data_IF_715264855397
#
_entry.id   IF_715264855397
#
_cell.length_a   1.000
_cell.length_b   1.000
_cell.length_c   1.000
_cell.angle_alpha   90.00
_cell.angle_beta   90.00
_cell.angle_gamma   90.00
#
_symmetry.space_group_name_H-M   'P 1'
#
loop_
_entity.id
_entity.type
_entity.pdbx_description
1 polymer ?
#
# COMPACT_ATOMS: atom_id res chain seq x y z
N UNK A 1 -15.46 -27.04 -0.78
CA UNK A 1 -14.30 -27.36 -0.77
C UNK A 1 -14.76 -26.68 0.99
N UNK A 2 -15.61 -26.33 1.78
CA UNK A 2 -15.83 -25.95 3.32
C UNK A 2 -16.70 -27.32 3.66
N UNK A 3 -17.45 -27.65 3.25
CA UNK A 3 -18.69 -29.02 3.46
C UNK A 3 -17.41 -30.34 3.53
N UNK A 4 -16.54 -30.58 3.17
CA UNK A 4 -15.94 -31.58 2.93
C UNK A 4 -14.67 -31.85 4.25
N UNK A 5 -14.40 -29.97 5.13
CA UNK A 5 -13.67 -30.46 5.87
C UNK A 5 -14.18 -29.38 7.30
N UNK A 6 -14.97 -29.15 7.28
CA UNK A 6 -16.09 -28.05 7.89
C UNK A 6 -14.95 -27.98 9.33
N UNK A 7 -14.60 -28.88 10.36
CA UNK A 7 -13.81 -28.58 11.31
C UNK A 7 -12.18 -27.94 11.11
N UNK A 8 -11.50 -28.69 9.80
CA UNK A 8 -10.58 -28.52 9.33
C UNK A 8 -10.12 -27.08 9.36
N UNK A 9 -10.81 -26.27 8.72
CA UNK A 9 -10.51 -24.73 7.96
C UNK A 9 -10.84 -23.96 9.65
N UNK A 10 -9.99 -22.74 9.46
CA UNK A 10 -9.69 -22.10 10.62
C UNK A 10 -10.29 -21.16 10.38
N UNK A 11 -10.48 -21.07 9.12
CA UNK A 11 -10.12 -19.29 8.42
C UNK A 11 -10.83 -19.70 6.89
N UNK A 12 -11.53 -18.90 6.13
CA UNK A 12 -11.11 -18.32 4.76
C UNK A 12 -11.23 -16.91 4.68
N UNK A 13 -10.12 -16.75 3.55
CA UNK A 13 -9.91 -15.21 3.38
C UNK A 13 -10.26 -14.69 2.32
N UNK A 14 -10.87 -13.97 1.79
CA UNK A 14 -11.83 -13.21 0.44
C UNK A 14 -11.65 -11.88 0.47
N UNK A 15 -11.97 -11.52 -0.84
CA UNK A 15 -11.79 -9.37 -0.76
C UNK A 15 -13.23 -9.26 -0.60
N UNK A 16 -13.43 -8.31 -0.40
CA UNK A 16 -14.65 -7.43 0.37
C UNK A 16 -16.16 -7.58 -0.56
N UNK A 17 -15.85 -7.61 -1.84
CA UNK A 17 -16.53 -7.70 -2.69
C UNK A 17 -17.63 -8.48 -2.41
N UNK A 18 -16.82 -9.99 -2.77
CA UNK A 18 -17.22 -11.29 -2.73
C UNK A 18 -17.84 -11.69 -1.01
N UNK A 19 -16.91 -10.85 0.21
CA UNK A 19 -17.91 -11.27 1.26
C UNK A 19 -18.90 -10.57 1.34
N UNK A 20 -19.48 -9.57 0.96
CA UNK A 20 -20.81 -8.92 0.98
C UNK A 20 -21.74 -9.72 0.12
N UNK A 21 -21.37 -10.60 -0.92
CA UNK A 21 -22.44 -11.22 -1.89
C UNK A 21 -22.40 -12.45 -0.89
N UNK A 22 -21.71 -12.82 -0.71
CA UNK A 22 -21.69 -14.07 0.73
C UNK A 22 -22.56 -13.89 1.86
N UNK A 23 -22.31 -12.67 2.20
CA UNK A 23 -23.59 -12.34 3.48
C UNK A 23 -24.80 -12.51 2.98
N UNK A 24 -25.11 -11.75 1.61
CA UNK A 24 -26.15 -11.55 1.20
C UNK A 24 -26.71 -12.90 0.59
N UNK A 25 -25.99 -13.74 0.22
CA UNK A 25 -26.61 -14.85 -0.58
C UNK A 25 -26.55 -16.40 0.81
N UNK A 26 -27.53 -16.19 1.93
CA UNK A 26 -27.96 -17.15 2.48
C UNK A 26 -28.45 -18.47 2.50
N UNK A 27 -28.71 -18.75 1.07
CA UNK A 27 -29.26 -19.80 0.81
C UNK A 27 -28.00 -20.67 -0.24
N UNK A 28 -26.96 -20.12 -0.17
CA UNK A 28 -25.66 -20.60 -1.15
C UNK A 28 -24.82 -20.84 -0.56
N UNK A 29 -24.04 -19.05 -0.07
CA UNK A 29 -22.96 -19.18 0.05
C UNK A 29 -22.78 -19.28 2.19
N UNK A 30 -23.05 -18.40 3.27
CA UNK A 30 -23.21 -18.01 4.44
C UNK A 30 -23.92 -19.24 4.98
N UNK A 31 -23.54 -19.81 6.59
CA UNK A 31 -24.10 -20.66 7.25
C UNK A 31 -25.24 -19.92 7.44
N UNK A 32 -26.72 -20.43 7.04
CA UNK A 32 -28.01 -19.73 7.30
C UNK A 32 -28.96 -20.96 7.74
N UNK A 33 -30.38 -20.75 8.08
CA UNK A 33 -31.38 -21.67 8.35
C UNK A 33 -31.41 -22.30 6.75
N UNK A 34 -31.49 -22.20 5.98
CA UNK A 34 -31.32 -22.12 4.12
C UNK A 34 -30.15 -22.87 3.78
N UNK A 35 -29.27 -22.65 4.52
CA UNK A 35 -28.16 -23.34 3.70
C UNK A 35 -27.13 -23.84 5.33
N UNK A 36 -27.39 -24.62 5.93
CA UNK A 36 -27.17 -25.84 7.37
C UNK A 36 -25.59 -25.41 7.20
N UNK A 37 -25.23 -26.05 5.95
CA UNK A 37 -23.79 -26.47 5.91
C UNK A 37 -22.96 -25.18 5.22
N UNK A 38 -23.38 -24.30 5.32
CA UNK A 38 -22.43 -23.34 4.68
C UNK A 38 -21.36 -23.02 5.55
N UNK A 39 -20.26 -22.29 5.13
CA UNK A 39 -19.20 -21.63 6.23
C UNK A 39 -19.87 -20.88 7.10
N UNK A 40 -20.15 -20.68 8.54
CA UNK A 40 -20.02 -19.56 9.33
C UNK A 40 -19.41 -18.49 9.03
N UNK A 41 -20.24 -17.23 9.72
CA UNK A 41 -19.75 -16.30 8.93
C UNK A 41 -18.14 -15.51 9.44
N UNK A 42 -18.17 -15.96 10.96
CA UNK A 42 -17.46 -15.91 11.78
C UNK A 42 -16.18 -16.39 11.69
N UNK A 43 -15.79 -17.07 10.61
CA UNK A 43 -14.58 -17.78 9.91
C UNK A 43 -14.30 -17.19 8.79
N UNK A 44 -15.15 -16.43 8.35
CA UNK A 44 -14.65 -15.96 6.57
C UNK A 44 -14.32 -14.17 7.03
N UNK A 45 -13.40 -13.71 6.66
CA UNK A 45 -12.56 -12.32 7.06
C UNK A 45 -12.21 -12.11 5.71
N UNK A 46 -12.09 -10.55 5.75
CA UNK A 46 -12.24 -9.75 4.84
C UNK A 46 -10.44 -9.69 4.92
N UNK A 47 -9.85 -10.03 2.97
CA UNK A 47 -8.35 -8.60 3.45
C UNK A 47 -8.80 -7.69 3.03
N UNK A 48 -8.38 -6.25 3.35
CA UNK A 48 -8.74 -5.07 2.73
C UNK A 48 -7.59 -4.20 3.37
N UNK A 49 -6.90 -3.09 2.13
CA UNK A 49 -5.81 -2.25 2.32
C UNK A 49 -6.12 -0.94 3.23
N UNK A 50 -7.31 -0.72 3.31
CA UNK A 50 -7.53 0.38 4.10
C UNK A 50 -8.07 0.08 5.29
N UNK A 51 -8.06 1.55 6.21
CA UNK A 51 -8.16 1.61 7.52
C UNK A 51 -9.49 1.40 7.84
N UNK A 52 -10.35 1.30 7.09
CA UNK A 52 -11.86 1.29 7.35
C UNK A 52 -12.27 -0.83 7.61
N UNK A 53 -13.22 -0.57 8.35
CA UNK A 53 -13.62 -2.08 8.33
C UNK A 53 -14.42 -2.44 6.81
N UNK A 54 -14.36 -3.73 6.43
CA UNK A 54 -15.00 -3.97 5.08
C UNK A 54 -15.66 -5.77 5.65
N UNK A 55 -15.92 -6.03 6.53
CA UNK A 55 -16.69 -7.49 6.78
C UNK A 55 -18.29 -6.93 7.57
N UNK A 56 -19.01 -7.30 6.92
CA UNK A 56 -19.90 -7.74 7.96
C UNK A 56 -20.41 -7.72 9.42
N UNK A 57 -18.83 -8.05 10.29
CA UNK A 57 -18.74 -7.99 11.36
C UNK A 57 -17.79 -6.95 11.89
N UNK A 58 -17.38 -6.63 10.87
CA UNK A 58 -16.75 -5.21 11.51
C UNK A 58 -15.51 -5.57 11.30
N UNK A 59 -14.72 -4.47 12.38
CA UNK A 59 -13.16 -4.43 11.95
C UNK A 59 -12.27 -5.36 12.32
N UNK A 60 -12.61 -6.56 13.77
CA UNK A 60 -12.25 -7.41 14.02
C UNK A 60 -11.59 -8.78 12.67
N UNK A 61 -13.21 -8.77 11.99
CA UNK A 61 -13.12 -9.37 10.82
C UNK A 61 -12.41 -8.86 9.52
N UNK A 62 -12.01 -8.00 9.45
CA UNK A 62 -11.56 -7.13 8.56
C UNK A 62 -9.70 -7.61 9.05
N UNK A 63 -9.30 -8.40 7.92
CA UNK A 63 -7.58 -8.21 7.78
C UNK A 63 -6.87 -6.94 7.43
N UNK A 64 -6.20 -6.41 7.64
CA UNK A 64 -5.28 -5.38 7.17
C UNK A 64 -3.61 -5.48 7.12
N UNK A 65 -3.04 -5.15 6.08
CA UNK A 65 -1.66 -5.24 5.99
C UNK A 65 -0.95 -4.18 6.57
N UNK A 66 -1.34 -2.59 7.14
CA UNK A 66 -0.78 -2.03 7.92
C UNK A 66 -1.36 -1.61 9.36
N UNK A 67 -0.52 -1.44 10.38
CA UNK A 67 -0.90 -1.31 11.84
C UNK A 67 -1.09 0.13 12.01
N UNK A 68 -2.78 0.52 11.18
CA UNK A 68 -2.98 1.52 11.32
C UNK A 68 -3.81 2.04 12.92
N UNK A 69 -3.69 0.86 13.68
CA UNK A 69 -4.30 1.35 14.99
C UNK A 69 -3.21 1.86 15.58
N UNK A 70 -2.13 1.74 15.90
CA UNK A 70 -0.37 1.96 16.13
C UNK A 70 -0.18 3.76 15.42
N UNK A 71 -1.00 3.40 14.22
CA UNK A 71 -0.47 4.99 13.26
C UNK A 71 -1.47 5.68 13.03
N UNK A 72 -2.91 5.48 13.13
CA UNK A 72 -3.86 6.55 12.99
C UNK A 72 -5.20 6.38 13.32
N UNK A 73 -5.38 5.21 13.89
CA UNK A 73 -6.56 4.96 13.88
C UNK A 73 -6.80 4.85 15.75
N UNK A 74 -8.27 5.14 16.07
CA UNK A 74 -8.63 4.77 17.76
C UNK A 74 -8.50 2.72 18.43
N UNK A 75 -7.82 2.73 19.09
CA UNK A 75 -8.23 1.37 19.75
C UNK A 75 -9.42 0.28 19.33
N UNK A 76 -10.49 0.70 19.12
CA UNK A 76 -11.90 0.38 19.03
C UNK A 76 -12.30 0.34 17.92
N UNK A 77 -11.47 0.81 16.78
CA UNK A 77 -11.65 0.74 15.57
C UNK A 77 -10.71 0.11 14.60
N UNK A 78 -9.81 -0.99 14.99
CA UNK A 78 -9.21 -1.57 14.67
C UNK A 78 -9.33 -3.02 13.81
N UNK A 79 -8.68 -2.81 12.57
CA UNK A 79 -8.73 -4.03 11.63
C UNK A 79 -7.77 -4.77 12.20
N UNK A 80 -7.82 -6.20 12.26
CA UNK A 80 -6.94 -7.27 12.74
C UNK A 80 -5.62 -7.13 11.59
N UNK A 81 -4.88 -6.70 12.46
CA UNK A 81 -3.20 -6.34 11.46
C UNK A 81 -2.74 -7.84 11.61
N UNK A 82 -2.27 -8.11 10.01
CA UNK A 82 -1.17 -9.33 9.53
C UNK A 82 -0.77 -8.46 8.39
N UNK A 83 0.84 -8.67 8.05
CA UNK A 83 1.45 -7.44 7.63
C UNK A 83 1.93 -9.20 6.29
N UNK A 84 2.14 -8.48 5.36
CA UNK A 84 2.80 -9.06 3.82
C UNK A 84 4.00 -8.77 4.43
N UNK A 85 5.02 -9.66 3.94
CA UNK A 85 6.77 -9.45 3.81
C UNK A 85 7.00 -9.18 2.50
N UNK A 86 8.02 -8.54 2.84
CA UNK A 86 8.88 -8.29 1.03
C UNK A 86 10.02 -8.89 1.04
N UNK A 87 10.82 -9.28 2.19
CA UNK A 87 11.78 -10.42 2.12
C UNK A 87 12.02 -11.15 1.27
N UNK A 88 11.45 -12.33 1.32
CA UNK A 88 11.29 -12.92 0.01
C UNK A 88 11.83 -12.41 -1.29
N UNK A 89 11.12 -11.79 -1.84
CA UNK A 89 11.29 -10.96 -3.07
C UNK A 89 12.90 -9.68 -3.19
N UNK A 90 13.17 -9.60 -2.00
CA UNK A 90 14.71 -8.45 -1.55
C UNK A 90 16.04 -9.43 -1.75
N UNK A 91 15.67 -10.96 -1.16
CA UNK A 91 16.36 -12.16 -0.68
C UNK A 91 17.02 -12.59 -2.69
N UNK A 92 16.18 -12.34 -3.70
CA UNK A 92 16.50 -12.67 -4.83
C UNK A 92 17.46 -11.46 -5.50
N UNK A 93 16.99 -10.49 -5.11
CA UNK A 93 17.64 -9.28 -5.84
C UNK A 93 18.80 -9.31 -5.21
N UNK A 94 20.53 -8.74 -5.64
CA UNK A 94 21.47 -8.73 -5.70
C UNK A 94 21.42 -6.99 -5.39
N UNK A 95 22.21 -7.12 -4.15
CA UNK A 95 22.30 -5.14 -3.97
C UNK A 95 23.41 -5.03 -4.81
N UNK A 96 22.86 -3.76 -5.18
CA UNK A 96 23.62 -2.51 -6.32
C UNK A 96 23.98 -2.12 -5.45
N UNK A 97 25.61 -1.42 -4.88
CA UNK A 97 26.07 -0.61 -4.51
C UNK A 97 26.05 0.50 -4.67
N UNK A 98 25.62 1.92 -4.14
CA UNK A 98 25.06 3.10 -4.53
C UNK A 98 26.38 3.53 -5.73
N UNK A 99 27.73 3.35 -5.53
CA UNK A 99 28.55 3.71 -6.22
C UNK A 99 28.54 3.14 -7.71
N UNK A 100 27.52 2.29 -8.05
CA UNK A 100 27.85 1.08 -9.24
C UNK A 100 26.06 1.44 -9.40
N UNK A 101 25.35 2.39 -9.38
CA UNK A 101 24.16 2.86 -9.63
C UNK A 101 24.47 3.85 -10.87
N UNK A 102 23.10 3.75 -11.52
CA UNK A 102 23.00 5.06 -12.66
C UNK A 102 22.79 6.37 -11.67
N UNK A 103 23.97 6.95 -11.37
CA UNK A 103 24.00 8.76 -11.17
C UNK A 103 23.07 9.32 -11.57
N UNK A 104 22.36 10.18 -10.55
CA UNK A 104 21.09 11.05 -11.30
C UNK A 104 20.02 10.29 -11.48
N UNK A 105 20.01 8.73 -11.56
CA UNK A 105 18.88 7.97 -11.83
C UNK A 105 17.53 7.99 -10.86
N UNK A 106 16.63 8.41 -11.03
CA UNK A 106 15.67 8.35 -9.88
C UNK A 106 14.37 7.86 -10.29
N UNK A 107 13.69 6.40 -10.26
CA UNK A 107 12.76 5.38 -10.45
C UNK A 107 11.37 6.01 -10.01
N UNK A 108 10.60 6.61 -10.75
CA UNK A 108 8.93 7.34 -10.84
C UNK A 108 8.15 5.65 -10.38
N UNK A 109 7.68 5.97 -9.35
CA UNK A 109 6.40 5.06 -8.81
C UNK A 109 4.78 5.78 -9.44
N UNK A 110 5.36 5.39 -11.41
CA UNK A 110 3.88 5.21 -11.57
C UNK A 110 3.80 3.66 -13.06
N UNK A 111 2.25 3.25 -12.45
CA UNK A 111 2.44 1.82 -13.92
C UNK A 111 1.34 2.49 -14.82
N UNK A 112 1.01 4.04 -14.87
CA UNK A 112 -0.08 4.82 -15.61
C UNK A 112 0.72 5.79 -16.19
N UNK A 113 0.29 5.96 -16.94
CA UNK A 113 1.23 7.82 -17.78
C UNK A 113 0.38 8.70 -17.01
N UNK A 114 -1.19 8.13 -17.24
CA UNK A 114 -2.60 9.02 -16.41
C UNK A 114 -2.46 9.13 -14.90
N UNK A 115 -1.47 8.78 -14.29
CA UNK A 115 -1.16 9.14 -12.92
C UNK A 115 -0.50 10.53 -12.56
N UNK A 116 0.63 10.44 -13.74
CA UNK A 116 1.29 12.11 -14.13
C UNK A 116 0.50 13.11 -14.42
N UNK A 117 -1.12 13.06 -14.33
CA UNK A 117 -2.04 14.00 -15.24
C UNK A 117 -2.81 14.24 -14.26
N UNK A 118 -3.60 15.41 -14.22
CA UNK A 118 -4.76 16.29 -13.47
C UNK A 118 -5.85 15.44 -13.58
N UNK A 119 -6.01 14.16 -14.36
CA UNK A 119 -7.05 12.92 -14.33
C UNK A 119 -7.14 12.01 -12.39
N UNK A 120 -5.60 12.57 -11.90
CA UNK A 120 -5.62 11.97 -11.02
C UNK A 120 -5.17 12.81 -9.62
N UNK A 121 -5.73 12.84 -8.57
CA UNK A 121 -4.41 13.59 -7.69
C UNK A 121 -3.10 13.25 -7.71
N UNK A 122 -2.62 14.33 -8.35
CA UNK A 122 -0.61 14.09 -8.68
C UNK A 122 -0.08 14.73 -7.37
N UNK A 123 0.73 14.09 -7.19
CA UNK A 123 1.54 15.04 -5.95
C UNK A 123 2.62 16.24 -6.59
N UNK A 124 3.07 16.00 -8.20
CA UNK A 124 3.70 16.88 -8.96
C UNK A 124 3.56 17.14 -10.25
N UNK A 125 3.09 18.74 -10.61
CA UNK A 125 2.94 19.01 -11.80
C UNK A 125 4.04 18.21 -12.57
N UNK A 126 3.96 17.67 -14.22
CA UNK A 126 5.08 17.47 -14.90
C UNK A 126 6.07 18.92 -15.12
N UNK A 127 5.77 19.88 -15.20
CA UNK A 127 6.94 20.50 -15.32
C UNK A 127 8.01 20.97 -13.95
N UNK A 128 7.08 20.39 -12.89
CA UNK A 128 8.63 20.14 -12.23
C UNK A 128 9.54 19.42 -12.17
N UNK A 129 9.25 17.81 -12.95
CA UNK A 129 10.01 17.03 -13.28
C UNK A 129 11.40 17.43 -14.08
N UNK A 130 11.31 18.79 -14.91
CA UNK A 130 12.09 19.24 -15.53
C UNK A 130 12.81 19.97 -14.94
N UNK A 131 12.55 21.37 -13.82
CA UNK A 131 13.33 21.60 -13.11
C UNK A 131 13.61 21.60 -12.12
N UNK A 132 13.34 20.37 -11.43
CA UNK A 132 14.16 19.46 -10.69
C UNK A 132 15.53 18.64 -10.95
N UNK A 133 15.14 18.31 -12.75
CA UNK A 133 16.12 17.30 -13.13
C UNK A 133 17.32 18.29 -13.20
N UNK A 134 17.43 19.75 -14.14
CA UNK A 134 18.00 20.40 -14.42
C UNK A 134 18.99 21.21 -13.00
N UNK A 135 17.88 21.43 -11.98
CA UNK A 135 18.31 21.52 -10.66
C UNK A 135 19.21 20.76 -9.61
N UNK A 136 19.21 19.65 -9.70
CA UNK A 136 19.63 17.95 -9.28
C UNK A 136 20.27 17.13 -10.10
N UNK A 137 20.10 17.44 -11.36
CA UNK A 137 21.17 16.36 -12.43
C UNK A 137 20.55 15.18 -12.72
N UNK A 138 19.38 14.70 -12.16
CA UNK A 138 18.40 14.11 -11.45
C UNK A 138 17.59 13.60 -13.20
N UNK A 139 17.75 12.07 -13.37
CA UNK A 139 17.02 12.11 -14.64
C UNK A 139 15.40 10.85 -14.39
N UNK A 140 14.77 10.79 -14.63
CA UNK A 140 13.46 10.27 -14.23
C UNK A 140 12.78 8.93 -15.09
N UNK A 141 12.59 7.74 -14.37
CA UNK A 141 12.63 6.40 -15.32
C UNK A 141 11.09 6.13 -14.92
N UNK A 142 10.44 5.71 -15.63
CA UNK A 142 8.88 5.02 -15.08
C UNK A 142 8.62 3.82 -16.31
N UNK A 143 7.98 2.71 -15.54
CA UNK A 143 7.44 1.53 -16.37
C UNK A 143 6.34 1.61 -16.19
N UNK A 144 5.51 2.19 -17.38
CA UNK A 144 3.70 2.37 -17.23
C UNK A 144 3.33 1.99 -18.55
N UNK A 145 2.30 1.59 -18.45
CA UNK A 145 1.27 1.87 -19.58
C UNK A 145 0.91 2.99 -20.01
N UNK A 146 0.73 3.12 -21.55
CA UNK A 146 -0.11 4.04 -21.67
C UNK A 146 -1.81 4.19 -21.89
N UNK A 147 -2.60 4.80 -20.99
CA UNK A 147 -3.68 4.41 -20.64
C UNK A 147 -4.64 5.44 -21.40
N UNK A 148 -3.89 6.29 -22.24
CA UNK A 148 -4.47 7.77 -23.19
C UNK A 148 -5.50 7.25 -23.80
N UNK A 149 -5.63 6.12 -24.07
CA UNK A 149 -6.63 5.68 -25.18
C UNK A 149 -8.17 5.80 -24.00
N UNK A 150 -8.43 5.92 -22.98
CA UNK A 150 -9.67 5.63 -22.11
C UNK A 150 -9.75 6.78 -21.39
N UNK A 151 -8.82 8.23 -21.88
CA UNK A 151 -9.28 9.60 -20.98
C UNK A 151 -9.64 10.78 -21.96
N UNK A 152 -10.85 11.61 -22.13
CA UNK A 152 -10.97 12.48 -22.79
C UNK A 152 -9.95 13.94 -22.36
N UNK A 153 -9.44 13.37 -21.19
CA UNK A 153 -8.22 14.83 -21.05
C UNK A 153 -6.66 14.64 -20.89
N UNK A 154 -6.10 15.80 -21.48
CA UNK A 154 -5.15 15.94 -21.79
C UNK A 154 -3.81 15.35 -21.03
N UNK A 155 -2.85 14.23 -21.66
CA UNK A 155 -2.13 13.32 -21.12
C UNK A 155 -0.85 14.08 -21.39
N UNK A 156 0.29 14.47 -20.67
CA UNK A 156 1.21 14.80 -21.22
C UNK A 156 2.09 13.98 -21.66
N UNK A 157 2.70 14.44 -23.01
CA UNK A 157 3.37 13.40 -24.06
C UNK A 157 4.74 13.69 -23.25
N UNK A 158 5.57 12.71 -23.27
CA UNK A 158 7.10 12.49 -22.83
C UNK A 158 7.94 13.66 -23.14
N UNK A 159 7.61 14.55 -24.38
CA UNK A 159 8.20 15.91 -24.67
C UNK A 159 7.50 16.68 -23.42
N UNK A 160 6.13 16.56 -22.98
CA UNK A 160 5.55 17.70 -22.50
C UNK A 160 6.18 17.52 -20.70
N UNK A 161 6.57 15.99 -20.72
CA UNK A 161 7.57 15.89 -19.56
C UNK A 161 8.55 16.15 -19.48
N UNK A 162 9.04 16.85 -19.91
CA UNK A 162 10.39 17.37 -20.43
C UNK A 162 11.21 16.87 -21.64
N UNK A 163 10.72 15.74 -22.21
CA UNK A 163 11.58 14.78 -22.93
C UNK A 163 12.00 13.42 -22.75
N UNK A 164 12.58 12.75 -23.62
CA UNK A 164 13.47 11.55 -23.52
C UNK A 164 14.94 12.01 -22.41
N UNK A 165 15.56 12.88 -21.97
CA UNK A 165 16.55 13.51 -21.70
C UNK A 165 16.07 13.25 -19.78
N UNK A 166 14.44 13.84 -19.67
CA UNK A 166 14.47 14.19 -18.63
C UNK A 166 13.37 12.91 -18.23
N UNK A 167 12.57 12.49 -18.46
CA UNK A 167 11.78 11.23 -18.38
C UNK A 167 11.80 10.15 -19.57
N UNK A 168 12.40 8.76 -19.07
CA UNK A 168 12.36 7.79 -19.72
C UNK A 168 11.19 6.76 -19.46
N UNK A 169 10.37 6.36 -20.50
CA UNK A 169 8.95 5.71 -20.26
C UNK A 169 9.63 4.26 -20.86
N UNK A 170 10.19 3.19 -19.74
CA UNK A 170 10.16 1.60 -20.54
C UNK A 170 9.62 0.61 -21.15
N UNK A 171 8.01 1.45 -20.87
CA UNK A 171 7.11 0.68 -20.92
C UNK A 171 6.36 -0.35 -19.45
N UNK A 172 5.33 -1.52 -19.93
CA UNK A 172 5.39 -1.98 -18.93
C UNK A 172 6.20 -3.01 -19.02
N UNK A 173 6.80 -3.28 -17.38
CA UNK A 173 7.97 -4.18 -17.39
C UNK A 173 7.39 -5.51 -16.46
N UNK A 174 7.85 -6.84 -16.54
CA UNK A 174 7.30 -7.96 -15.33
C UNK A 174 7.95 -7.30 -14.19
N UNK A 175 7.88 -8.53 -13.01
CA UNK A 175 7.87 -8.01 -11.93
C UNK A 175 9.52 -8.25 -11.61
N UNK A 176 9.83 -9.38 -12.19
CA UNK A 176 11.66 -9.34 -12.21
C UNK A 176 12.42 -8.03 -12.76
N UNK A 177 11.89 -7.24 -14.00
CA UNK A 177 12.46 -6.32 -14.95
C UNK A 177 12.50 -5.11 -13.72
N UNK A 178 10.94 -4.95 -13.58
CA UNK A 178 10.81 -3.99 -12.31
C UNK A 178 11.77 -3.87 -11.39
N UNK A 179 12.21 -5.12 -10.71
CA UNK A 179 12.78 -4.89 -9.32
C UNK A 179 14.22 -4.62 -9.39
N UNK A 180 14.99 -4.89 -10.88
CA UNK A 180 16.05 -4.70 -11.73
C UNK A 180 16.15 -3.24 -12.16
N UNK A 181 15.25 -2.50 -12.58
CA UNK A 181 15.32 -1.16 -12.84
C UNK A 181 15.23 -0.81 -12.03
N UNK A 182 14.94 -0.90 -10.77
CA UNK A 182 14.34 -0.04 -9.66
C UNK A 182 15.20 0.33 -8.65
N UNK A 183 16.51 -1.28 -8.65
CA UNK A 183 17.71 -1.28 -7.77
C UNK A 183 18.73 -0.54 -8.72
N UNK A 184 18.71 -0.16 -9.78
CA UNK A 184 19.43 0.67 -10.80
C UNK A 184 20.02 2.24 -10.14
N UNK A 185 18.28 2.63 -9.82
CA UNK A 185 18.22 4.10 -8.86
C UNK A 185 18.77 4.35 -7.87
N UNK A 186 18.49 5.69 -8.00
CA UNK A 186 19.47 6.69 -6.37
C UNK A 186 18.40 6.53 -5.22
N UNK A 187 16.92 6.92 -6.17
CA UNK A 187 15.60 7.25 -5.30
C UNK A 187 14.81 6.65 -5.81
N UNK A 188 13.67 6.33 -5.19
CA UNK A 188 12.05 6.07 -5.57
C UNK A 188 11.20 7.66 -5.31
N UNK A 189 10.74 8.14 -6.42
CA UNK A 189 10.06 9.57 -6.27
C UNK A 189 8.20 8.74 -6.17
N UNK A 190 7.78 8.76 -5.12
CA UNK A 190 6.30 9.56 -5.41
C UNK A 190 5.70 10.38 -5.56
N UNK A 191 4.18 9.71 -6.95
CA UNK A 191 3.80 10.85 -7.28
C UNK A 191 1.92 11.07 -7.00
N UNK A 192 1.99 10.95 -5.56
CA UNK A 192 0.87 10.34 -5.10
C UNK A 192 -0.43 9.54 -5.51
N UNK A 193 0.16 8.48 -6.57
CA UNK A 193 -0.66 7.24 -7.01
C UNK A 193 0.32 6.47 -7.68
N UNK A 194 0.35 4.75 -7.13
CA UNK A 194 -0.88 4.40 -6.50
C UNK A 194 -0.48 4.48 -4.63
N UNK A 195 -1.79 4.77 -4.26
CA UNK A 195 -2.17 4.56 -2.78
C UNK A 195 -1.09 3.68 -2.08
N UNK A 196 -0.55 3.19 -1.41
CA UNK A 196 -0.23 2.20 0.09
C UNK A 196 0.26 1.02 -1.23
N UNK A 197 1.23 0.99 -1.87
CA UNK A 197 1.51 0.62 -2.63
C UNK A 197 2.90 -1.02 -2.26
N UNK A 198 3.35 -1.88 -2.17
CA UNK A 198 4.49 -2.15 -1.80
C UNK A 198 5.49 -1.97 -2.32
N UNK A 199 5.42 -1.40 -3.46
CA UNK A 199 6.88 -0.95 -4.17
C UNK A 199 7.64 0.05 -3.06
N UNK A 200 7.27 1.04 -2.04
CA UNK A 200 8.14 1.82 -1.33
C UNK A 200 8.96 0.54 -0.41
N UNK A 201 8.56 -0.03 0.19
CA UNK A 201 9.06 -0.82 0.54
C UNK A 201 9.96 -1.91 -0.47
N UNK A 202 9.62 -2.51 -0.93
CA UNK A 202 10.17 -3.18 -2.42
C UNK A 202 12.00 -2.11 -2.05
N UNK A 203 11.75 -0.95 -2.94
CA UNK A 203 12.53 0.17 -2.78
C UNK A 203 13.73 0.27 -1.49
N UNK A 204 13.40 0.05 -0.78
CA UNK A 204 13.65 0.85 1.24
C UNK A 204 14.59 -0.51 1.03
N UNK A 205 14.34 -1.82 0.44
CA UNK A 205 14.92 -2.88 0.44
C UNK A 205 16.10 -3.42 -0.41
N UNK A 206 15.79 -2.50 -1.80
CA UNK A 206 17.22 -2.75 -2.30
C UNK A 206 18.10 -1.45 -2.36
N UNK A 207 17.95 -1.04 -1.09
CA UNK A 207 18.46 0.25 -0.84
C UNK A 207 18.17 1.68 -1.17
N UNK A 208 17.04 1.55 -2.20
CA UNK A 208 16.70 3.12 -2.85
C UNK A 208 15.51 3.90 -1.85
N UNK A 209 16.17 5.31 -1.12
CA UNK A 209 15.31 5.96 -0.50
C UNK A 209 13.89 6.36 -1.33
N UNK A 210 12.72 6.36 -0.18
CA UNK A 210 11.85 7.07 -0.96
C UNK A 210 11.12 8.30 -0.34
N UNK A 211 10.78 9.28 -1.58
CA UNK A 211 10.14 10.43 -1.51
C UNK A 211 8.53 10.00 -1.37
N UNK A 212 8.15 10.06 -0.15
CA UNK A 212 6.54 10.36 -0.29
C UNK A 212 6.08 11.46 -0.31
N UNK A 213 5.06 11.67 -1.12
CA UNK A 213 4.10 12.81 -0.84
C UNK A 213 3.28 12.85 0.00
N UNK A 214 3.54 13.85 0.85
CA UNK A 214 2.04 14.51 1.46
C UNK A 214 0.90 15.17 0.70
N UNK A 215 0.13 14.37 0.58
CA UNK A 215 -1.15 14.79 -0.34
C UNK A 215 -2.32 15.43 0.80
N UNK A 216 -2.15 15.74 1.94
CA UNK A 216 -3.22 16.05 2.72
C UNK A 216 -2.28 16.34 3.80
N UNK A 217 -3.29 17.59 4.84
CA UNK A 217 -2.70 17.57 6.34
C UNK A 217 -3.49 18.28 7.37
N UNK A 218 -3.16 18.70 8.36
CA UNK A 218 -4.20 19.25 9.44
C UNK A 218 -3.46 20.28 9.62
N UNK A 219 -3.85 21.29 8.96
CA UNK A 219 -3.62 23.04 8.79
C UNK A 219 -3.10 23.68 10.23
N UNK A 220 -3.86 23.16 11.64
CA UNK A 220 -3.37 23.34 12.36
C UNK A 220 -2.40 23.40 13.34
N UNK A 221 -2.29 21.77 12.96
CA UNK A 221 -0.87 21.30 13.89
C UNK A 221 -0.38 19.99 11.93
N UNK A 222 0.12 21.28 11.35
CA UNK A 222 1.31 20.44 9.49
C UNK A 222 2.03 19.89 9.92
N UNK A 223 2.54 19.46 11.23
CA UNK A 223 3.74 18.68 11.69
C UNK A 223 3.37 17.40 12.13
N UNK A 224 2.26 17.45 12.84
CA UNK A 224 1.58 16.29 13.22
C UNK A 224 1.70 14.87 11.94
N UNK A 225 2.04 14.01 11.84
CA UNK A 225 2.10 12.60 11.11
C UNK A 225 0.78 12.04 11.39
N UNK A 226 0.13 12.03 12.02
CA UNK A 226 -0.66 11.12 12.35
C UNK A 226 -2.05 11.93 11.51
N UNK A 227 -1.89 13.29 11.58
CA UNK A 227 -3.11 14.13 10.62
C UNK A 227 -2.43 14.19 8.75
N UNK A 228 -1.30 13.77 8.38
CA UNK A 228 -1.00 13.34 7.44
C UNK A 228 -1.34 12.79 6.28
N UNK A 229 -1.95 12.73 5.19
CA UNK A 229 -2.53 12.09 4.15
C UNK A 229 -1.31 12.01 3.84
N UNK A 230 -0.90 11.01 3.04
CA UNK A 230 0.49 10.57 2.41
C UNK A 230 0.24 9.45 1.31
N UNK A 231 0.86 9.29 0.33
CA UNK A 231 0.76 8.03 -0.52
C UNK A 231 1.17 7.22 0.04
N UNK A 232 1.76 7.10 0.71
CA UNK A 232 2.08 5.54 1.83
C UNK A 232 2.31 5.94 3.02
N UNK A 233 0.71 5.79 3.43
CA UNK A 233 1.22 6.16 5.37
C UNK A 233 1.78 5.12 6.27
N UNK A 234 1.86 4.12 6.09
CA UNK A 234 2.76 3.02 6.75
C UNK A 234 4.18 4.01 6.70
N UNK A 235 4.57 4.14 5.96
CA UNK A 235 6.15 4.75 5.95
C UNK A 235 6.26 6.10 5.95
N UNK A 236 5.13 6.95 6.25
CA UNK A 236 5.34 8.33 6.96
C UNK A 236 6.21 8.45 8.62
N UNK A 237 6.32 7.81 8.78
CA UNK A 237 6.75 7.64 10.22
C UNK A 237 8.01 7.28 10.26
N UNK A 238 8.70 7.23 9.37
CA UNK A 238 10.51 6.94 8.58
C UNK A 238 10.61 8.18 8.50
N UNK A 239 11.88 8.34 9.26
CA UNK A 239 13.12 9.34 8.86
C UNK A 239 13.86 9.44 7.84
N UNK A 240 14.30 10.20 7.28
CA UNK A 240 15.72 10.43 6.18
C UNK A 240 16.94 9.71 7.13
N UNK A 241 17.69 9.23 6.42
CA UNK A 241 17.43 8.70 4.69
C UNK A 241 16.83 7.83 4.40
N UNK A 242 15.85 7.49 5.09
CA UNK A 242 14.83 5.85 4.75
C UNK A 242 13.68 6.92 3.33
N UNK A 243 13.09 7.76 4.52
CA UNK A 243 11.84 8.61 3.91
C UNK A 243 11.66 10.02 3.77
N UNK A 244 11.73 10.70 2.50
CA UNK A 244 11.39 12.17 2.85
C UNK A 244 10.13 12.40 2.71
N UNK A 245 9.84 12.52 3.63
CA UNK A 245 8.33 13.60 3.57
C UNK A 245 8.52 14.67 3.11
N UNK A 246 7.13 15.44 1.63
CA UNK A 246 7.36 16.62 1.15
C UNK A 246 5.79 16.95 0.54
N UNK A 247 5.39 17.88 1.37
CA UNK A 247 4.27 18.41 0.88
C UNK A 247 4.23 18.61 -0.60
N UNK A 248 2.70 17.99 -1.22
CA UNK A 248 2.39 18.26 -2.88
C UNK A 248 2.38 19.83 -2.96
N UNK A 249 2.71 19.87 -4.31
CA UNK A 249 3.13 21.28 -5.00
C UNK A 249 4.38 22.55 -4.13
N UNK A 250 5.36 21.64 -3.30
CA UNK A 250 6.20 22.08 -2.72
C UNK A 250 7.46 21.68 -3.42
N UNK A 251 7.82 22.67 -4.89
CA UNK A 251 9.13 22.09 -5.62
C UNK A 251 9.92 22.03 -5.47
N UNK A 252 10.58 23.16 -4.12
CA UNK A 252 11.82 23.74 -3.22
C UNK A 252 11.95 22.33 -2.48
N UNK A 253 11.41 21.94 -1.32
CA UNK A 253 11.19 20.53 -0.91
C UNK A 253 11.28 19.11 -1.66
N UNK A 254 10.76 19.23 -2.50
CA UNK A 254 11.33 18.11 -3.49
C UNK A 254 12.40 18.06 -4.19
N UNK A 255 13.12 19.36 -4.71
CA UNK A 255 14.57 18.91 -4.98
C UNK A 255 15.51 19.25 -4.50
N UNK A 256 14.86 19.77 -2.71
CA UNK A 256 15.82 19.44 -1.70
C UNK A 256 15.80 17.99 -1.10
N UNK A 257 14.43 17.05 -1.20
CA UNK A 257 14.69 15.60 -0.93
C UNK A 257 15.12 14.94 -1.89
N UNK A 258 15.07 14.84 -3.11
CA UNK A 258 15.90 14.53 -4.17
C UNK A 258 17.47 14.67 -3.95
N UNK A 259 18.03 15.64 -4.28
CA UNK A 259 19.35 15.92 -3.54
C UNK A 259 19.86 14.94 -2.23
N UNK A 260 19.32 15.70 -1.38
CA UNK A 260 19.42 14.64 -0.29
C UNK A 260 19.53 13.36 -0.45
N UNK A 261 18.65 12.64 -0.54
CA UNK A 261 18.12 11.46 -0.96
C UNK A 261 19.43 10.26 -2.02
N UNK A 262 20.03 11.25 -3.24
CA UNK A 262 20.89 10.96 -3.62
C UNK A 262 22.45 11.12 -2.87
N UNK A 263 22.70 12.28 -2.07
CA UNK A 263 23.42 11.94 -1.20
C UNK A 263 24.31 11.12 -0.22
N UNK A 264 23.01 10.67 0.53
CA UNK A 264 22.17 9.96 1.32
C UNK A 264 21.77 8.68 1.25
N UNK A 265 22.93 7.65 0.41
CA UNK A 265 22.31 6.15 -0.13
C UNK A 265 22.27 5.76 1.31
N UNK A 266 21.10 4.77 1.48
CA UNK A 266 20.77 3.32 2.23
C UNK A 266 21.38 2.15 2.35
N UNK A 267 21.54 1.76 3.17
CA UNK A 267 21.71 -0.29 2.74
C UNK A 267 20.67 -0.54 2.65
N UNK A 268 20.55 -1.83 1.96
CA UNK A 268 18.95 -2.54 2.30
C UNK A 268 18.72 -2.48 3.99
N UNK A 269 17.13 -2.19 3.94
CA UNK A 269 16.60 -1.62 4.74
C UNK A 269 15.12 -2.18 4.74
N UNK A 270 14.68 -3.72 5.71
CA UNK A 270 13.31 -3.86 5.57
C UNK A 270 12.74 -3.70 6.51
N UNK A 271 11.79 -2.51 6.90
CA UNK A 271 11.23 -1.76 7.95
C UNK A 271 10.76 -3.62 8.89
N UNK A 272 10.26 -2.87 10.44
CA UNK A 272 9.79 -4.12 11.28
C UNK A 272 8.43 -3.55 10.84
N UNK A 273 7.75 -5.46 11.00
CA UNK A 273 6.48 -5.99 10.32
C UNK A 273 6.90 -6.30 8.91
N UNK A 274 7.95 -6.32 8.24
CA UNK A 274 7.58 -6.42 6.87
C UNK A 274 8.66 -7.85 6.51
N UNK A 275 9.10 -8.42 7.47
CA UNK A 275 10.40 -9.76 7.27
C UNK A 275 9.37 -10.91 7.05
N UNK A 276 9.59 -11.65 6.82
CA UNK A 276 8.49 -13.39 7.11
C UNK A 276 8.33 -13.39 8.37
N UNK A 277 9.56 -13.81 9.03
CA UNK A 277 9.16 -14.32 11.01
C UNK A 277 8.04 -13.42 11.27
N UNK A 278 8.27 -12.21 11.14
CA UNK A 278 6.88 -11.08 11.72
C UNK A 278 5.48 -12.01 10.95
N UNK A 279 5.82 -11.54 9.96
CA UNK A 279 4.41 -11.99 9.19
C UNK A 279 3.91 -13.59 9.66
N UNK A 280 4.55 -14.50 9.88
CA UNK A 280 4.33 -15.88 10.27
C UNK A 280 3.75 -15.67 11.70
N UNK A 281 4.43 -14.95 12.41
CA UNK A 281 4.11 -14.50 14.09
C UNK A 281 2.37 -13.82 14.25
N UNK A 282 2.17 -13.21 13.61
CA UNK A 282 0.70 -12.86 13.03
C UNK A 282 0.21 -13.51 12.55
N UNK A 283 0.29 -14.42 11.54
CA UNK A 283 -0.97 -14.86 10.96
C UNK A 283 -0.88 -16.58 11.84
N UNK A 284 0.08 -16.98 12.87
CA UNK A 284 -0.39 -17.94 13.73
C UNK A 284 -1.34 -17.55 14.76
N UNK A 285 -0.95 -16.04 15.36
CA UNK A 285 -1.63 -15.61 16.25
C UNK A 285 -3.40 -15.45 16.01
N UNK A 286 -3.34 -15.21 14.61
CA UNK A 286 -4.33 -14.86 14.03
C UNK A 286 -5.33 -16.33 14.01
N UNK A 287 -4.86 -17.23 13.90
CA UNK A 287 -5.49 -18.85 13.52
C UNK A 287 -5.54 -19.10 14.61
N UNK A 288 -4.65 -19.02 16.05
CA UNK A 288 -5.07 -19.46 17.34
C UNK A 288 -6.19 -18.41 17.75
N UNK A 289 -6.28 -17.60 17.41
CA UNK A 289 -7.50 -16.70 17.92
C UNK A 289 -8.74 -17.15 18.07
N UNK A 290 -9.55 -17.55 19.33
CA UNK A 290 -11.25 -17.79 19.41
C UNK A 290 -12.10 -16.69 19.23
N UNK A 291 -12.17 -17.02 17.37
CA UNK A 291 -12.77 -16.39 16.70
C UNK A 291 -14.41 -16.53 17.43
N UNK A 292 -15.10 -17.80 17.37
CA UNK A 292 -15.89 -18.24 17.87
C UNK A 292 -16.53 -17.04 19.22
N UNK A 293 -15.56 -17.19 20.28
CA UNK A 293 -15.86 -17.10 21.10
C UNK A 293 -16.34 -15.23 20.97
N UNK A 294 -15.10 -14.76 20.57
CA UNK A 294 -15.49 -13.00 19.82
C UNK A 294 -17.05 -13.35 19.26
N UNK A 295 -17.46 -13.98 18.12
CA UNK A 295 -18.88 -14.12 17.57
C UNK A 295 -19.54 -14.33 18.15
N UNK A 296 -19.86 -15.00 19.66
CA UNK A 296 -20.98 -15.08 20.41
C UNK A 296 -20.76 -13.74 20.90
N UNK A 297 -20.11 -13.38 21.46
CA UNK A 297 -20.15 -11.75 22.34
C UNK A 297 -20.42 -11.08 21.34
N UNK A 298 -20.33 -10.53 20.00
CA UNK A 298 -20.80 -9.72 19.04
C UNK A 298 -22.00 -10.10 18.92
N UNK A 299 -22.65 -10.90 18.68
CA UNK A 299 -24.17 -11.72 18.43
C UNK A 299 -24.81 -10.96 19.60
N UNK A 300 -24.66 -11.33 21.07
CA UNK A 300 -25.07 -11.39 22.12
C UNK A 300 -25.25 -9.98 22.32
N UNK A 301 -24.27 -9.27 21.77
CA UNK A 301 -24.47 -7.67 21.85
C UNK A 301 -25.27 -7.19 21.05
N UNK A 302 -25.39 -7.90 19.94
CA UNK A 302 -26.10 -6.84 18.62
C UNK A 302 -27.51 -7.68 19.12
N UNK A 303 -27.98 -8.65 19.66
CA UNK A 303 -29.46 -8.92 20.50
C UNK A 303 -29.66 -8.03 21.24
N UNK A 304 -28.58 -8.00 22.31
CA UNK A 304 -29.33 -6.77 23.39
C UNK A 304 -29.06 -5.18 22.94
N UNK A 305 -28.47 -4.75 21.94
CA UNK A 305 -28.78 -3.40 21.60
C UNK A 305 -29.95 -3.19 20.43
N UNK A 306 -30.07 -4.26 19.72
CA UNK A 306 -30.80 -4.34 18.79
C UNK A 306 -30.15 -3.50 17.50
N UNK A 307 -29.01 -3.34 17.55
CA UNK A 307 -28.14 -2.81 16.62
C UNK A 307 -27.10 -4.00 15.78
N UNK A 308 -27.06 -3.85 14.40
CA UNK A 308 -26.63 -4.59 13.55
C UNK A 308 -26.89 -5.91 12.79
N UNK A 309 -26.77 -6.60 12.29
CA UNK A 309 -27.70 -7.81 11.67
C UNK A 309 -27.31 -9.27 12.41
N UNK A 310 -28.31 -10.00 12.66
CA UNK A 310 -27.76 -11.13 13.14
C UNK A 310 -27.67 -12.22 12.13
N UNK A 311 -26.73 -13.12 13.22
CA UNK A 311 -26.01 -14.04 11.99
C UNK A 311 -26.11 -15.38 13.03
N UNK A 312 -26.07 -16.84 12.17
CA UNK A 312 -25.80 -18.14 12.81
C UNK A 312 -24.58 -18.69 12.86
N UNK A 313 -24.48 -19.18 14.43
CA UNK A 313 -22.84 -19.37 15.07
C UNK A 313 -22.74 -20.88 14.29
#
# INVERSE_FOLDING_TARGET
MYRLFTTSVPAIIMSDEHIFDCWEDQAHCVKSPQNPLGPPIWKIFTFHFWPTAAHPLGHPWTISPEDYASQIMKATDENTYIPYSVEPSCDLQPLIPPTKRDQGRVWTLAKRLSYLTPHYERAWPASYLASVSRNTGAHFMLGAENDTAFTTEHIPSIDELGGERVVQNLGLLDRPQFMEEMAKSMVLLGVGRPAISPTPYQALCLGVPFINPIMDWDIDDPEERKGWWTQHDGLKFLDPPFVYNVRKDDESGLTKAITLAMQNPIPRYIPPGRSLPEAAVHMDAFLRRDWRSEAEALLAERIRTKQGERFTL
#
